data_IF_012750352972
#
_entry.id   IF_012750352972
#
_cell.length_a   1.000
_cell.length_b   1.000
_cell.length_c   1.000
_cell.angle_alpha   90.00
_cell.angle_beta   90.00
_cell.angle_gamma   90.00
#
_symmetry.space_group_name_H-M   'P 1'
#
loop_
_entity.id
_entity.type
_entity.pdbx_description
1 polymer ?
#
# COMPACT_ATOMS: atom_id res chain seq x y z
N UNK A 1 24.20 0.88 -26.70
CA UNK A 1 22.44 1.51 -27.18
C UNK A 1 22.56 1.25 -25.40
N UNK A 2 21.87 2.47 -24.28
CA UNK A 2 22.12 2.47 -23.06
C UNK A 2 20.11 1.78 -23.07
N UNK A 3 19.98 0.49 -22.49
CA UNK A 3 19.07 -0.10 -22.03
C UNK A 3 17.77 0.77 -21.13
N UNK A 4 17.10 1.93 -21.64
CA UNK A 4 16.49 3.07 -20.68
C UNK A 4 15.07 2.91 -20.55
N UNK A 5 14.77 1.43 -21.63
CA UNK A 5 13.08 0.95 -21.38
C UNK A 5 12.60 0.00 -20.67
N UNK A 6 13.39 -0.08 -19.45
CA UNK A 6 12.97 -1.35 -18.58
C UNK A 6 12.86 -0.44 -17.16
N UNK A 7 12.49 0.72 -16.93
CA UNK A 7 12.52 1.41 -15.22
C UNK A 7 11.30 1.01 -15.22
N UNK A 8 10.55 0.47 -14.35
CA UNK A 8 9.53 0.92 -13.48
C UNK A 8 9.18 1.88 -12.48
N UNK A 9 8.20 2.65 -13.14
CA UNK A 9 8.21 4.10 -12.35
C UNK A 9 8.12 3.47 -11.03
N UNK A 10 8.55 4.76 -10.37
CA UNK A 10 8.45 4.83 -8.65
C UNK A 10 7.51 4.88 -8.52
N UNK A 11 6.26 5.26 -8.37
CA UNK A 11 4.91 5.06 -8.27
C UNK A 11 3.83 3.97 -8.45
N UNK A 12 5.04 2.54 -9.16
CA UNK A 12 4.24 1.72 -9.27
C UNK A 12 4.75 0.76 -8.25
N UNK A 13 3.80 -0.68 -7.94
CA UNK A 13 4.20 -1.55 -7.22
C UNK A 13 5.67 -2.37 -8.48
N UNK A 14 7.00 -3.07 -7.88
CA UNK A 14 8.03 -3.44 -8.77
C UNK A 14 6.88 -5.01 -9.45
N UNK A 15 6.50 -5.63 -7.74
CA UNK A 15 5.68 -7.03 -8.20
C UNK A 15 4.59 -7.02 -9.00
N UNK A 16 3.69 -5.82 -8.61
CA UNK A 16 2.50 -5.71 -9.31
C UNK A 16 2.30 -5.05 -10.94
N UNK A 17 3.05 -4.46 -11.21
CA UNK A 17 3.71 -4.08 -12.46
C UNK A 17 4.37 -5.10 -13.09
N UNK A 18 5.36 -6.00 -12.84
CA UNK A 18 5.99 -7.28 -13.76
C UNK A 18 4.66 -8.02 -13.79
N UNK A 19 4.26 -8.82 -12.97
CA UNK A 19 2.45 -9.64 -12.77
C UNK A 19 2.06 -8.72 -13.58
N UNK A 20 1.45 -7.51 -14.11
CA UNK A 20 0.64 -7.13 -15.29
C UNK A 20 1.22 -7.50 -16.21
N UNK A 21 2.42 -7.16 -16.68
CA UNK A 21 3.22 -6.98 -18.04
C UNK A 21 2.94 -8.94 -18.62
N UNK A 22 3.70 -9.32 -17.52
CA UNK A 22 3.13 -10.82 -17.80
C UNK A 22 2.28 -11.31 -18.36
N UNK A 23 0.67 -10.86 -17.68
CA UNK A 23 -0.30 -11.22 -18.26
C UNK A 23 -1.08 -10.25 -19.08
N UNK A 24 -0.27 -9.66 -19.44
CA UNK A 24 -0.62 -9.04 -20.42
C UNK A 24 -1.90 -7.36 -19.92
N UNK A 25 -2.10 -7.69 -18.29
CA UNK A 25 -2.97 -6.74 -18.28
C UNK A 25 -2.58 -4.95 -17.58
N UNK A 26 -3.30 -4.24 -18.23
CA UNK A 26 -2.38 -2.87 -17.63
C UNK A 26 -2.23 -2.81 -16.15
N UNK A 27 -1.05 -2.08 -15.53
CA UNK A 27 -0.91 -1.66 -13.99
C UNK A 27 -1.79 -0.46 -14.15
N UNK A 28 -2.85 -0.73 -13.32
CA UNK A 28 -3.64 0.63 -13.26
C UNK A 28 -3.12 1.59 -11.88
N UNK A 29 -1.77 2.02 -12.21
CA UNK A 29 -1.83 3.18 -11.19
C UNK A 29 -1.79 4.77 -10.74
N UNK A 30 -1.63 5.27 -10.10
CA UNK A 30 -1.74 6.70 -9.42
C UNK A 30 -0.64 7.74 -8.79
N UNK A 31 -0.37 8.50 -9.23
CA UNK A 31 1.34 9.47 -8.60
C UNK A 31 0.75 9.73 -7.48
N UNK A 32 0.15 9.98 -7.02
CA UNK A 32 -0.15 10.74 -5.72
C UNK A 32 -1.41 10.40 -5.13
N UNK A 33 -1.97 10.87 -3.30
CA UNK A 33 -3.23 10.77 -3.07
C UNK A 33 -3.54 11.61 -3.56
N UNK A 34 -3.36 13.16 -3.92
CA UNK A 34 -4.06 14.08 -4.02
C UNK A 34 -4.65 13.78 -5.83
N UNK A 35 -4.27 13.12 -6.56
CA UNK A 35 -4.66 12.66 -7.97
C UNK A 35 -5.87 11.80 -7.16
N UNK A 36 -5.08 10.46 -6.62
CA UNK A 36 -5.92 9.43 -6.59
C UNK A 36 -7.58 9.69 -5.75
N UNK A 37 -7.64 10.76 -4.70
CA UNK A 37 -8.81 11.43 -4.46
C UNK A 37 -9.96 11.80 -5.23
N UNK A 38 -9.36 11.94 -6.50
CA UNK A 38 -10.57 12.39 -7.50
C UNK A 38 -11.41 10.87 -8.19
N UNK A 39 -11.14 9.59 -7.90
CA UNK A 39 -11.30 8.58 -8.49
C UNK A 39 -11.96 7.57 -6.87
N UNK A 40 -12.84 6.85 -7.72
CA UNK A 40 -14.21 6.33 -6.13
C UNK A 40 -13.45 4.94 -5.97
N UNK A 41 -13.04 4.66 -7.03
CA UNK A 41 -12.12 2.96 -6.87
C UNK A 41 -10.74 3.27 -6.79
N UNK A 42 -10.19 4.48 -6.12
CA UNK A 42 -8.79 4.46 -5.96
C UNK A 42 -8.29 3.88 -4.78
N UNK A 43 -7.33 2.93 -3.89
CA UNK A 43 -6.88 2.60 -2.75
C UNK A 43 -5.78 3.02 -3.01
N UNK A 44 -5.51 2.99 -1.65
CA UNK A 44 -3.47 3.13 -0.80
C UNK A 44 -3.44 1.50 -0.63
N UNK A 45 -2.34 1.13 -1.10
CA UNK A 45 -1.45 0.00 -1.06
C UNK A 45 -0.81 0.45 -0.24
N UNK A 46 -0.33 -0.02 0.88
CA UNK A 46 0.76 -0.81 1.28
C UNK A 46 1.68 -1.79 1.74
N UNK A 47 2.74 -1.83 1.20
CA UNK A 47 3.51 -3.48 1.28
C UNK A 47 5.11 -3.06 2.20
N UNK A 48 5.55 -4.17 2.17
CA UNK A 48 6.89 -4.42 2.60
C UNK A 48 7.71 -5.70 1.77
N UNK A 49 8.66 -5.78 2.24
CA UNK A 49 9.42 -7.12 1.20
C UNK A 49 9.45 -7.01 -0.11
N UNK A 50 9.61 -5.96 -0.72
CA UNK A 50 9.30 -6.22 -2.43
C UNK A 50 7.76 -6.03 -2.49
N UNK A 51 6.53 -6.41 -2.01
CA UNK A 51 5.81 -6.78 -2.41
C UNK A 51 5.53 -8.12 -1.92
N UNK A 52 6.49 -8.79 -1.06
CA UNK A 52 6.51 -9.97 -0.41
C UNK A 52 4.88 -10.25 0.90
N UNK A 53 4.77 -9.17 1.28
CA UNK A 53 3.70 -8.78 2.24
C UNK A 53 2.76 -7.42 2.43
N UNK A 54 1.79 -7.46 2.05
CA UNK A 54 0.83 -6.58 1.37
C UNK A 54 0.42 -5.83 3.36
N UNK A 55 0.62 -4.60 3.57
CA UNK A 55 0.58 -4.51 4.83
C UNK A 55 -1.26 -3.96 5.31
N UNK A 56 -1.60 -2.93 4.20
CA UNK A 56 -2.97 -2.61 4.15
C UNK A 56 -3.31 -2.64 2.90
N UNK A 57 -4.87 -2.75 2.73
CA UNK A 57 -5.49 -2.24 1.61
C UNK A 57 -6.40 -1.27 2.23
N UNK A 58 -6.62 0.34 1.45
CA UNK A 58 -7.57 1.20 1.83
C UNK A 58 -8.54 2.04 0.67
N UNK A 59 -9.08 2.10 0.36
CA UNK A 59 -10.12 3.04 -0.19
C UNK A 59 -9.68 4.72 0.09
N UNK A 60 -9.18 4.89 -0.95
CA UNK A 60 -8.40 6.59 -0.84
C UNK A 60 -9.77 7.38 -0.16
N UNK A 61 -11.17 7.30 -0.61
CA UNK A 61 -11.96 7.97 -0.14
C UNK A 61 -12.13 8.00 1.38
N UNK A 62 -11.72 7.31 2.32
CA UNK A 62 -11.54 7.01 3.67
C UNK A 62 -10.63 7.85 4.64
N UNK A 63 -9.65 7.90 3.38
CA UNK A 63 -8.01 8.79 4.54
C UNK A 63 -8.53 9.97 4.52
N UNK A 64 -8.08 10.38 5.66
CA UNK A 64 -8.16 11.48 6.32
C UNK A 64 -6.62 12.60 6.87
N UNK A 65 -5.76 11.82 7.01
CA UNK A 65 -4.49 12.28 7.36
C UNK A 65 -3.41 12.24 5.94
N UNK A 66 -2.41 13.26 5.73
CA UNK A 66 -2.13 13.60 5.12
C UNK A 66 -0.88 12.89 4.21
N UNK A 67 -0.41 12.84 3.28
CA UNK A 67 0.43 11.82 2.46
C UNK A 67 2.18 11.82 3.26
N UNK A 68 2.10 13.04 4.20
CA UNK A 68 3.53 12.86 5.20
C UNK A 68 3.00 11.88 6.16
N UNK A 69 1.95 11.51 6.93
CA UNK A 69 1.27 11.33 7.96
C UNK A 69 1.27 9.17 7.56
N UNK A 70 0.79 8.97 6.33
CA UNK A 70 0.94 7.59 5.35
C UNK A 70 2.22 7.57 5.44
N UNK A 71 3.64 8.27 4.84
CA UNK A 71 5.01 7.92 5.22
C UNK A 71 5.16 7.26 6.03
N UNK A 72 5.11 7.96 7.40
CA UNK A 72 5.46 7.60 8.71
C UNK A 72 4.27 6.48 9.03
N UNK A 73 3.09 6.10 9.02
CA UNK A 73 2.96 5.11 9.45
C UNK A 73 3.48 3.69 8.63
N UNK A 74 3.60 3.71 7.20
CA UNK A 74 4.24 3.28 6.65
C UNK A 74 6.17 2.52 7.37
N UNK A 75 6.92 3.62 7.69
CA UNK A 75 7.93 3.49 8.45
C UNK A 75 7.67 2.89 10.05
N UNK A 76 6.70 2.97 10.83
CA UNK A 76 6.24 2.70 11.87
C UNK A 76 6.06 0.90 11.97
N UNK A 77 5.13 0.91 10.93
CA UNK A 77 4.68 -0.70 10.39
C UNK A 77 6.07 -1.04 10.49
N UNK A 78 6.67 -0.89 8.89
CA UNK A 78 7.89 -1.94 9.20
C UNK A 78 8.83 -2.22 9.66
N UNK A 79 9.31 -1.10 11.06
CA UNK A 79 9.93 -1.14 11.79
C UNK A 79 9.52 -2.25 12.48
N UNK A 80 8.47 -2.68 13.23
CA UNK A 80 7.86 -3.67 13.50
C UNK A 80 8.28 -5.27 12.95
N UNK A 81 8.19 -4.87 11.76
CA UNK A 81 8.10 -6.32 11.17
C UNK A 81 9.35 -6.48 10.28
N UNK A 82 9.75 -5.88 9.58
CA UNK A 82 10.99 -6.75 8.41
C UNK A 82 11.89 -5.53 8.51
N UNK A 83 11.40 -4.10 9.35
CA UNK A 83 12.55 -3.32 9.24
C UNK A 83 13.35 -3.16 7.97
N UNK A 84 12.68 -2.90 6.53
CA UNK A 84 13.63 -2.87 5.36
C UNK A 84 13.15 -1.70 4.80
N UNK A 85 13.51 -0.66 4.64
CA UNK A 85 13.35 0.48 4.13
C UNK A 85 13.08 0.74 2.38
N UNK A 86 14.23 -0.29 2.26
CA UNK A 86 14.44 -0.44 0.74
C UNK A 86 13.14 -1.65 -0.16
N UNK A 87 12.70 -2.13 1.03
CA UNK A 87 11.32 -3.21 0.92
C UNK A 87 10.26 -2.97 0.87
N UNK A 88 10.36 -1.67 1.46
CA UNK A 88 8.70 -0.88 1.31
C UNK A 88 7.99 -0.33 0.42
N UNK A 89 6.90 -0.12 0.48
CA UNK A 89 6.24 0.99 -0.38
C UNK A 89 4.92 1.54 0.10
N UNK A 90 4.76 2.52 -1.11
CA UNK A 90 3.16 3.05 -0.57
C UNK A 90 2.78 3.54 -2.33
N UNK A 91 1.59 2.76 -2.72
CA UNK A 91 0.81 2.82 -3.92
C UNK A 91 -0.24 3.24 -3.94
N UNK A 92 -0.70 4.09 -4.74
CA UNK A 92 -2.20 4.11 -5.13
C UNK A 92 -2.91 3.77 -6.63
N UNK A 93 -3.64 2.77 -6.52
CA UNK A 93 -4.07 2.12 -7.58
C UNK A 93 -5.94 1.85 -7.58
N UNK A 94 -6.17 1.13 -8.86
CA UNK A 94 -7.09 1.16 -9.19
C UNK A 94 -7.83 -0.49 -9.11
N UNK A 95 -8.98 -0.37 -8.24
CA UNK A 95 -9.45 -1.58 -8.10
C UNK A 95 -10.79 -1.72 -7.90
N UNK A 96 -11.92 -2.83 -8.27
CA UNK A 96 -12.71 -3.35 -8.12
C UNK A 96 -13.05 -4.15 -6.35
N UNK A 97 -14.35 -3.49 -5.76
CA UNK A 97 -14.48 -4.24 -4.18
C UNK A 97 -14.55 -5.62 -5.08
N UNK A 98 -13.46 -6.27 -3.85
CA UNK A 98 -13.85 -7.98 -4.17
C UNK A 98 -11.94 -8.03 -4.59
N UNK A 99 -11.59 -7.18 -5.25
CA UNK A 99 -10.39 -7.81 -6.24
C UNK A 99 -9.31 -8.25 -5.27
N UNK A 100 -8.45 -9.53 -5.50
CA UNK A 100 -7.34 -9.27 -4.80
C UNK A 100 -6.31 -8.53 -5.15
N UNK A 101 -5.29 -8.23 -4.12
CA UNK A 101 -4.63 -7.22 -4.38
C UNK A 101 -3.10 -7.84 -4.09
N UNK A 102 -2.58 -8.24 -5.76
CA UNK A 102 -1.31 -9.09 -5.60
C UNK A 102 -0.13 -8.87 -4.37
N UNK A 103 0.21 -9.80 -4.19
CA UNK A 103 1.15 -9.75 -3.16
C UNK A 103 1.61 -11.21 -2.83
N UNK A 104 2.97 -11.41 -1.99
CA UNK A 104 3.28 -12.53 -0.96
C UNK A 104 2.67 -12.25 -0.27
N UNK A 105 2.37 -13.80 0.96
CA UNK A 105 1.93 -14.63 2.15
C UNK A 105 0.51 -13.93 2.15
N UNK A 106 -0.13 -14.26 0.85
CA UNK A 106 -1.70 -14.26 0.73
C UNK A 106 -2.14 -13.14 0.75
N UNK A 107 -1.45 -12.23 0.05
CA UNK A 107 -1.99 -10.62 -0.63
C UNK A 107 -3.03 -9.77 0.17
N UNK A 108 -3.79 -8.83 -0.50
CA UNK A 108 -4.79 -8.20 0.20
C UNK A 108 -6.05 -8.45 -0.61
N UNK A 109 -7.69 -7.31 0.08
CA UNK A 109 -8.24 -7.74 -0.41
C UNK A 109 -9.08 -6.13 -1.21
N UNK A 110 -9.15 -5.53 -1.81
CA UNK A 110 -9.72 -4.15 -1.98
C UNK A 110 -11.34 -4.28 -1.48
N UNK A 111 -11.46 -3.76 -0.12
CA UNK A 111 -12.96 -3.92 0.39
C UNK A 111 -13.55 -2.14 0.71
N UNK A 112 -14.71 -1.93 0.98
CA UNK A 112 -15.32 -0.83 1.03
C UNK A 112 -14.49 -0.13 2.55
N UNK A 113 -13.77 -1.01 3.12
CA UNK A 113 -13.48 -0.36 4.30
C UNK A 113 -11.37 -0.78 4.62
N UNK A 114 -10.95 -0.24 5.71
CA UNK A 114 -9.48 -0.59 5.56
C UNK A 114 -9.52 -2.00 5.81
N UNK A 115 -8.57 -2.56 4.86
CA UNK A 115 -7.99 -3.83 5.17
C UNK A 115 -6.80 -4.02 5.43
N UNK A 116 -6.70 -4.94 7.00
CA UNK A 116 -5.27 -5.00 7.18
C UNK A 116 -4.96 -6.47 7.08
N UNK A 117 -3.27 -6.81 7.18
CA UNK A 117 -2.95 -8.03 7.39
C UNK A 117 -3.35 -8.79 8.73
N UNK A 118 -3.06 -9.87 8.60
CA UNK A 118 -3.71 -10.92 9.52
C UNK A 118 -3.09 -10.38 10.93
N UNK A 119 -1.13 -10.55 10.23
CA UNK A 119 -0.03 -10.20 11.46
C UNK A 119 -0.93 -8.92 12.22
N UNK A 120 -1.03 -8.20 11.53
CA UNK A 120 -0.90 -6.81 11.57
C UNK A 120 -2.38 -6.33 13.11
N UNK A 121 -3.07 -7.09 13.06
CA UNK A 121 -4.50 -7.31 13.74
C UNK A 121 -4.12 -6.67 15.22
N UNK A 122 -3.23 -6.71 15.91
CA UNK A 122 -2.73 -6.34 17.21
C UNK A 122 -2.88 -5.09 17.42
N UNK A 123 -2.58 -4.37 16.26
CA UNK A 123 -2.04 -2.70 16.39
C UNK A 123 -3.56 -2.25 14.57
N UNK A 124 -4.48 -2.61 14.63
CA UNK A 124 -5.10 -2.26 13.92
C UNK A 124 -5.55 -0.95 14.27
N UNK A 125 -6.22 -1.34 15.23
CA UNK A 125 -6.66 0.06 15.90
C UNK A 125 -6.18 1.36 15.87
N UNK A 126 -4.53 1.58 16.19
CA UNK A 126 -3.86 2.37 15.52
C UNK A 126 -3.52 2.51 14.43
N UNK A 127 -3.40 1.54 13.46
CA UNK A 127 -3.34 2.02 12.08
C UNK A 127 -5.01 2.68 11.03
N UNK A 128 -5.70 2.19 11.72
CA UNK A 128 -7.06 3.02 11.33
C UNK A 128 -6.93 4.05 12.26
N UNK A 129 -6.79 4.65 13.36
CA UNK A 129 -6.91 6.22 14.06
C UNK A 129 -6.04 7.07 13.47
N UNK A 130 -4.45 6.76 12.54
CA UNK A 130 -3.86 7.46 11.57
C UNK A 130 -4.64 7.26 10.26
N UNK A 131 -5.03 6.08 9.84
CA UNK A 131 -5.63 6.49 8.50
C UNK A 131 -6.56 7.66 8.35
N UNK A 132 -7.94 7.45 9.61
CA UNK A 132 -8.57 8.28 10.02
C UNK A 132 -8.44 9.74 10.33
N UNK A 133 -7.10 9.93 10.50
CA UNK A 133 -6.44 11.13 10.82
C UNK A 133 -6.96 11.70 12.61
N UNK A 134 -6.89 10.86 13.10
CA UNK A 134 -7.00 10.79 14.88
C UNK A 134 -5.51 10.83 15.24
N UNK A 135 -4.32 10.42 14.74
CA UNK A 135 -3.22 9.95 14.93
C UNK A 135 -2.54 10.39 13.69
N UNK A 136 -1.15 10.70 14.57
CA UNK A 136 0.19 11.55 13.42
C UNK A 136 1.16 9.88 13.20
N UNK A 137 1.06 8.83 13.67
CA UNK A 137 1.84 8.06 14.12
C UNK A 137 1.47 6.42 14.71
N UNK A 138 2.06 5.96 14.66
CA UNK A 138 1.38 4.49 15.57
C UNK A 138 2.48 4.27 16.94
N UNK A 139 2.08 3.61 18.16
CA UNK A 139 3.22 3.19 18.93
C UNK A 139 3.19 1.66 19.42
N UNK A 140 4.00 0.76 18.91
CA UNK A 140 3.97 -0.84 19.20
C UNK A 140 5.25 -0.94 19.57
N UNK A 141 5.66 -2.20 20.07
CA UNK A 141 6.62 -2.90 20.51
C UNK A 141 7.16 -4.12 19.72
N UNK A 142 8.00 -4.21 19.17
CA UNK A 142 8.60 -5.25 17.92
C UNK A 142 8.06 -6.64 18.52
N UNK A 143 7.21 -7.27 17.59
CA UNK A 143 6.59 -8.44 17.71
C UNK A 143 8.35 -9.40 17.94
#
# INVERSE_FOLDING_TARGET
MSNEENKIPDHHSPLRHILGEAHGIPHQSIDSLETAKNYENAYLVMEGDYGGEIYLVCPVKIIRCSSQTLSRLLEDIDRLYWEDEDGRGIYFELFNIGDIVSGGMGGGVATNRLWVHEELLSIENEISKVIYGKKIRITGKRK
#
